data_IF_369411667560
#
_entry.id   IF_369411667560
#
_cell.length_a   1.000
_cell.length_b   1.000
_cell.length_c   1.000
_cell.angle_alpha   90.00
_cell.angle_beta   90.00
_cell.angle_gamma   90.00
#
_symmetry.space_group_name_H-M   'P 1'
#
loop_
_entity.id
_entity.type
_entity.pdbx_description
1 polymer ?
#
# COMPACT_ATOMS: atom_id res chain seq x y z
N UNK A 1 52.88 -10.00 -18.02
CA UNK A 1 52.46 -10.37 -16.90
C UNK A 1 52.41 -9.49 -15.98
N UNK A 2 50.80 -8.50 -17.12
CA UNK A 2 50.17 -7.22 -16.50
C UNK A 2 49.22 -7.06 -17.38
N UNK A 3 48.05 -7.71 -16.48
CA UNK A 3 46.58 -7.48 -17.57
C UNK A 3 45.77 -7.71 -16.34
N UNK A 4 45.53 -7.63 -15.08
CA UNK A 4 44.48 -7.97 -14.57
C UNK A 4 44.17 -6.64 -13.28
N UNK A 5 44.56 -5.45 -13.19
CA UNK A 5 44.49 -4.54 -12.52
C UNK A 5 43.72 -3.18 -13.49
N UNK A 6 42.53 -3.73 -13.89
CA UNK A 6 41.21 -2.54 -14.36
C UNK A 6 39.77 -3.36 -13.97
N UNK A 7 39.49 -3.86 -13.17
CA UNK A 7 38.33 -4.23 -12.90
C UNK A 7 38.33 -4.37 -11.73
N UNK A 8 38.43 -3.50 -10.66
CA UNK A 8 38.14 -3.32 -9.41
C UNK A 8 37.62 -2.13 -8.41
N UNK A 9 37.32 -1.06 -9.39
CA UNK A 9 36.79 0.30 -9.21
C UNK A 9 35.25 0.00 -9.77
N UNK A 10 34.92 -1.00 -10.46
CA UNK A 10 33.30 -0.94 -10.74
C UNK A 10 32.07 -1.02 -10.00
N UNK A 11 32.90 -1.49 -8.86
CA UNK A 11 31.68 -2.28 -7.56
C UNK A 11 31.41 -1.68 -6.70
N UNK A 12 32.17 -0.22 -6.37
CA UNK A 12 32.02 0.57 -5.38
C UNK A 12 30.95 1.53 -4.82
N UNK A 13 30.44 2.28 -5.80
CA UNK A 13 28.73 2.97 -6.31
C UNK A 13 27.94 2.54 -6.47
N UNK A 14 27.63 1.42 -6.04
CA UNK A 14 26.14 1.25 -5.55
C UNK A 14 25.63 1.03 -4.40
N UNK A 15 25.91 2.70 -3.41
CA UNK A 15 25.79 3.01 -1.89
C UNK A 15 24.18 3.55 -2.78
N UNK A 16 23.32 2.76 -2.23
CA UNK A 16 21.41 2.99 -2.10
C UNK A 16 21.56 4.25 -1.53
N UNK A 17 21.54 5.11 -2.32
CA UNK A 17 21.44 6.35 -1.37
C UNK A 17 19.85 6.48 -1.12
N UNK A 18 19.14 6.11 -0.21
CA UNK A 18 18.07 6.12 0.85
C UNK A 18 17.68 7.53 0.17
N UNK A 19 16.36 7.56 -0.38
CA UNK A 19 15.41 8.53 -0.59
C UNK A 19 15.21 9.06 0.65
N UNK A 20 15.28 10.16 1.30
CA UNK A 20 14.54 10.70 2.56
C UNK A 20 13.14 10.98 2.22
N UNK A 21 12.21 10.55 3.02
CA UNK A 21 10.30 11.32 2.90
C UNK A 21 10.70 12.53 2.13
N UNK A 22 9.92 13.10 1.43
CA UNK A 22 9.80 14.41 0.73
C UNK A 22 9.25 15.32 1.71
N UNK A 23 8.00 14.97 2.80
CA UNK A 23 7.03 15.56 3.22
C UNK A 23 7.47 16.49 4.01
N UNK A 24 7.21 18.18 3.57
CA UNK A 24 7.77 19.38 4.36
C UNK A 24 6.85 19.60 6.12
N UNK A 25 5.67 18.92 6.34
CA UNK A 25 5.08 18.74 7.03
C UNK A 25 5.33 17.76 8.38
N UNK A 26 6.42 16.26 8.15
CA UNK A 26 6.68 16.18 9.29
C UNK A 26 7.84 16.31 9.52
N UNK A 27 8.19 15.54 11.27
CA UNK A 27 9.30 16.06 11.87
C UNK A 27 10.17 15.16 11.72
N UNK A 28 11.41 15.23 11.36
CA UNK A 28 12.22 13.80 12.01
C UNK A 28 12.09 13.23 13.42
N UNK A 29 11.66 14.39 14.45
CA UNK A 29 11.16 13.58 15.81
C UNK A 29 9.73 12.93 15.93
N UNK A 30 8.89 13.17 14.90
CA UNK A 30 7.62 12.78 14.99
C UNK A 30 7.75 11.11 15.58
N UNK A 31 6.82 10.36 15.94
CA UNK A 31 7.14 9.12 16.61
C UNK A 31 6.77 7.99 15.17
N UNK A 32 6.24 8.81 14.25
CA UNK A 32 5.76 7.72 13.23
C UNK A 32 6.80 7.90 11.88
N UNK A 33 7.73 8.75 11.94
CA UNK A 33 8.71 9.62 10.95
C UNK A 33 9.25 8.38 10.62
N UNK A 34 10.09 7.38 11.06
CA UNK A 34 11.01 6.32 10.76
C UNK A 34 10.19 5.12 9.79
N UNK A 35 8.35 4.82 10.54
CA UNK A 35 7.75 3.75 9.45
C UNK A 35 7.48 4.60 8.18
N UNK A 36 7.07 6.06 8.24
CA UNK A 36 7.05 7.02 7.10
C UNK A 36 8.01 6.81 5.95
N UNK A 37 9.29 6.77 6.39
CA UNK A 37 10.02 6.75 5.40
C UNK A 37 10.24 5.66 4.81
N UNK A 38 10.24 4.63 6.00
CA UNK A 38 10.27 3.32 5.27
C UNK A 38 9.03 2.85 3.94
N UNK A 39 7.88 3.43 4.40
CA UNK A 39 6.86 3.07 3.46
C UNK A 39 6.83 4.01 2.39
N UNK A 40 7.23 5.13 2.21
CA UNK A 40 8.22 5.51 1.10
C UNK A 40 8.91 4.93 -0.07
N UNK A 41 10.07 4.78 0.97
CA UNK A 41 10.99 4.05 -0.02
C UNK A 41 10.37 2.57 -0.83
N UNK A 42 9.66 2.26 0.16
CA UNK A 42 8.72 0.84 -0.23
C UNK A 42 7.51 1.35 -1.29
N UNK A 43 7.80 2.84 -1.98
CA UNK A 43 6.66 3.22 -3.04
C UNK A 43 5.15 2.50 -2.25
N UNK A 44 4.81 2.78 -0.58
CA UNK A 44 3.22 2.37 -0.09
C UNK A 44 2.70 3.33 -0.57
N UNK A 45 3.62 4.35 0.12
CA UNK A 45 2.91 5.91 0.52
C UNK A 45 4.09 6.57 -0.64
N UNK A 46 2.94 7.30 -1.61
CA UNK A 46 3.49 8.48 -2.32
C UNK A 46 3.52 9.86 -1.90
N UNK A 47 4.66 10.36 -2.91
CA UNK A 47 4.59 12.09 -3.11
C UNK A 47 3.30 12.78 -3.31
N UNK A 48 3.20 13.57 -2.76
CA UNK A 48 1.86 14.85 -3.45
C UNK A 48 2.63 15.88 -4.12
N UNK A 49 1.86 16.52 -5.12
CA UNK A 49 2.30 17.85 -5.68
C UNK A 49 2.63 19.04 -4.52
N UNK A 50 1.96 19.18 -3.72
CA UNK A 50 2.57 20.09 -2.21
C UNK A 50 3.46 19.64 -1.33
N UNK A 51 3.54 17.97 -1.24
CA UNK A 51 5.16 17.61 -0.62
C UNK A 51 4.56 17.45 0.45
N UNK A 52 3.00 16.94 1.05
CA UNK A 52 2.66 16.98 2.56
C UNK A 52 1.98 15.65 2.97
N UNK A 53 2.35 15.01 3.73
CA UNK A 53 1.80 13.90 4.73
C UNK A 53 -0.02 14.23 5.09
N UNK A 54 0.16 15.12 5.19
CA UNK A 54 -0.72 15.71 6.39
C UNK A 54 -1.21 14.47 7.44
N UNK A 55 0.00 14.45 8.63
CA UNK A 55 -0.12 13.61 9.73
C UNK A 55 -1.29 13.85 10.57
N UNK A 56 -2.56 14.77 10.37
CA UNK A 56 -3.86 14.73 11.19
C UNK A 56 -4.70 14.85 10.76
N UNK A 57 -4.99 14.64 9.11
CA UNK A 57 -6.05 14.35 8.41
C UNK A 57 -6.72 13.05 8.98
N UNK A 58 -7.97 13.03 8.42
CA UNK A 58 -8.40 11.78 8.30
C UNK A 58 -7.97 11.40 7.15
N UNK A 59 -8.46 9.76 7.54
CA UNK A 59 -7.69 8.75 6.31
C UNK A 59 -8.79 8.35 5.71
N UNK A 60 -9.11 8.14 4.49
CA UNK A 60 -10.05 7.50 4.00
C UNK A 60 -10.09 6.05 3.48
N UNK A 61 -11.48 5.38 4.37
CA UNK A 61 -10.85 3.66 4.42
C UNK A 61 -10.41 3.10 2.72
N UNK A 62 -10.61 3.37 1.84
CA UNK A 62 -9.51 3.02 0.37
C UNK A 62 -8.52 3.52 0.54
N UNK A 63 -8.00 4.34 1.40
CA UNK A 63 -6.21 4.75 1.94
C UNK A 63 -6.29 3.68 2.40
N UNK A 64 -6.54 3.36 3.29
CA UNK A 64 -6.45 2.92 4.52
C UNK A 64 -6.30 1.52 4.34
N UNK A 65 -7.30 0.57 3.12
CA UNK A 65 -6.83 -0.69 2.42
C UNK A 65 -5.97 -1.02 1.23
N UNK A 66 -5.69 0.59 0.62
CA UNK A 66 -4.68 0.48 -0.06
C UNK A 66 -3.03 -0.03 0.56
N UNK A 67 -2.92 1.07 1.85
CA UNK A 67 -1.67 0.91 2.85
C UNK A 67 -1.91 -0.57 2.79
N UNK A 68 -2.65 -1.27 4.14
CA UNK A 68 -2.36 -2.19 4.02
C UNK A 68 -2.07 -3.60 2.72
N UNK A 69 -3.38 -3.31 1.91
CA UNK A 69 -2.85 -4.30 0.51
C UNK A 69 -0.92 -4.17 0.05
N UNK A 70 -0.75 -2.98 0.06
CA UNK A 70 0.79 -2.78 -0.78
C UNK A 70 1.55 -3.27 0.16
N UNK A 71 1.25 -3.34 1.96
CA UNK A 71 2.09 -4.14 2.72
C UNK A 71 2.03 -5.59 2.57
N UNK A 72 0.73 -5.98 3.02
CA UNK A 72 0.69 -7.08 3.11
C UNK A 72 0.33 -8.40 1.63
N UNK A 73 -0.63 -7.78 0.62
CA UNK A 73 -0.83 -8.87 -0.24
C UNK A 73 -0.66 -7.85 -1.62
N UNK A 74 0.40 -7.68 -1.87
CA UNK A 74 0.84 -7.56 -3.41
C UNK A 74 0.26 -8.35 -4.89
N UNK A 75 -0.43 -9.90 -4.23
CA UNK A 75 -0.67 -10.97 -5.54
C UNK A 75 -2.01 -10.28 -5.64
N UNK A 76 -3.26 -9.64 -5.03
CA UNK A 76 -4.46 -9.74 -5.27
C UNK A 76 -4.54 -7.94 -5.83
N UNK A 77 -3.33 -7.42 -6.09
CA UNK A 77 -3.63 -6.27 -7.02
C UNK A 77 -3.48 -7.08 -8.79
N UNK A 78 -2.93 -8.47 -8.80
CA UNK A 78 -2.84 -8.91 -10.26
C UNK A 78 -3.55 -10.50 -9.95
N UNK A 79 -4.87 -10.28 -10.30
CA UNK A 79 -5.59 -11.43 -9.80
C UNK A 79 -5.16 -12.61 -11.17
N UNK A 80 -5.29 -13.49 -10.68
CA UNK A 80 -5.57 -14.90 -11.59
C UNK A 80 -7.17 -14.83 -12.26
N UNK A 81 -7.07 -15.85 -13.52
CA UNK A 81 -8.78 -16.15 -14.38
C UNK A 81 -9.27 -17.10 -12.87
N UNK A 82 -9.02 -17.45 -11.89
CA UNK A 82 -9.65 -18.26 -10.83
C UNK A 82 -9.90 -17.08 -10.08
N UNK A 83 -9.48 -16.24 -9.95
CA UNK A 83 -10.27 -14.68 -9.09
C UNK A 83 -11.33 -14.51 -9.64
N UNK A 84 -10.72 -14.37 -10.95
CA UNK A 84 -11.82 -13.50 -11.88
C UNK A 84 -13.36 -14.32 -11.74
N UNK A 85 -13.19 -15.49 -12.24
CA UNK A 85 -14.22 -16.62 -11.97
C UNK A 85 -14.96 -16.45 -10.69
N UNK A 86 -14.25 -16.49 -9.34
CA UNK A 86 -14.86 -16.54 -8.43
C UNK A 86 -15.33 -15.28 -7.66
N UNK A 87 -14.53 -13.87 -8.19
CA UNK A 87 -15.29 -13.14 -7.48
C UNK A 87 -16.40 -12.36 -9.01
N UNK A 88 -17.15 -13.26 -9.23
CA UNK A 88 -17.64 -12.74 -10.65
C UNK A 88 -18.85 -11.92 -10.26
N UNK A 89 -19.09 -11.99 -8.88
CA UNK A 89 -20.15 -11.48 -8.42
C UNK A 89 -19.76 -10.02 -7.74
N UNK A 90 -20.20 -8.99 -7.06
CA UNK A 90 -19.82 -7.86 -6.65
C UNK A 90 -20.07 -8.40 -4.71
N UNK A 91 -18.51 -8.32 -4.01
CA UNK A 91 -18.82 -8.73 -2.36
C UNK A 91 -19.34 -8.20 -1.64
N UNK A 92 -19.51 -6.55 -2.20
CA UNK A 92 -20.19 -5.44 -1.36
C UNK A 92 -20.94 -4.28 -2.45
N UNK A 93 -21.89 -3.88 -1.90
CA UNK A 93 -22.70 -3.25 -2.68
C UNK A 93 -22.20 -1.94 -3.58
N UNK A 94 -21.23 -1.29 -2.87
CA UNK A 94 -20.94 -0.07 -3.04
C UNK A 94 -19.15 0.17 -3.44
N UNK A 95 -19.18 -1.66 -3.68
CA UNK A 95 -17.89 -2.16 -4.56
C UNK A 95 -18.09 -2.40 -5.78
N UNK A 96 -17.50 -1.77 -6.69
CA UNK A 96 -17.23 -2.53 -8.19
C UNK A 96 -16.06 -2.69 -8.73
N UNK A 97 -15.77 -3.28 -10.09
CA UNK A 97 -14.67 -3.63 -10.53
C UNK A 97 -13.79 -2.59 -10.66
N UNK A 98 -14.19 -1.66 -10.82
CA UNK A 98 -13.56 -0.40 -11.47
C UNK A 98 -12.48 0.25 -10.14
N UNK A 99 -12.56 -0.20 -9.01
CA UNK A 99 -11.87 -0.21 -7.94
C UNK A 99 -10.69 -1.07 -8.00
N UNK A 100 -9.37 -0.11 -8.13
CA UNK A 100 -8.25 -0.89 -7.98
C UNK A 100 -7.96 -2.21 -6.94
N UNK A 101 -8.36 -2.24 -5.88
CA UNK A 101 -8.29 -2.85 -5.08
C UNK A 101 -9.15 -3.88 -5.04
N UNK A 102 -10.05 -4.06 -5.74
CA UNK A 102 -11.57 -4.81 -5.92
C UNK A 102 -11.25 -6.61 -5.18
N UNK A 103 -10.20 -6.93 -5.85
CA UNK A 103 -9.50 -8.44 -5.66
C UNK A 103 -9.29 -8.47 -4.01
N UNK A 104 -8.30 -7.31 -3.57
CA UNK A 104 -7.87 -7.62 -2.75
C UNK A 104 -9.46 -7.49 -1.32
N UNK A 105 -9.82 -6.48 -1.65
CA UNK A 105 -10.89 -6.65 -0.80
C UNK A 105 -12.14 -8.03 -1.09
N UNK A 106 -12.61 -8.34 -1.66
CA UNK A 106 -12.91 -9.48 -1.98
C UNK A 106 -12.71 -11.03 -1.34
N UNK A 107 -11.00 -10.71 -1.62
CA UNK A 107 -10.41 -12.06 -0.61
C UNK A 107 -10.28 -11.90 1.02
N UNK A 108 -9.88 -10.84 1.50
CA UNK A 108 -10.10 -10.44 2.51
C UNK A 108 -11.02 -10.58 3.07
N UNK A 109 -12.40 -10.30 2.17
CA UNK A 109 -13.96 -10.59 3.22
C UNK A 109 -14.56 -12.12 3.15
N UNK A 110 -13.50 -12.55 1.78
CA UNK A 110 -13.81 -14.58 1.94
C UNK A 110 -12.75 -15.13 3.14
N UNK A 111 -11.56 -14.53 3.20
CA UNK A 111 -10.65 -14.81 4.71
C UNK A 111 -11.15 -14.35 5.98
N UNK A 112 -12.42 -13.45 6.31
CA UNK A 112 -13.21 -13.10 7.50
C UNK A 112 -11.95 -11.84 8.20
N UNK A 113 -11.33 -11.68 7.35
CA UNK A 113 -10.63 -9.90 7.99
C UNK A 113 -11.07 -8.86 7.55
N UNK A 114 -11.56 -8.43 6.92
CA UNK A 114 -13.26 -7.69 7.25
C UNK A 114 -14.20 -8.25 6.83
N UNK A 115 -14.88 -7.19 6.85
CA UNK A 115 -16.37 -7.43 6.77
C UNK A 115 -17.48 -5.99 6.73
N UNK A 116 -18.42 -6.64 6.31
CA UNK A 116 -19.36 -5.88 5.73
C UNK A 116 -20.88 -5.06 7.18
N UNK A 117 -20.94 -3.93 7.16
CA UNK A 117 -21.55 -3.40 7.95
C UNK A 117 -23.34 -4.12 7.85
N UNK A 118 -23.41 -5.48 8.60
CA UNK A 118 -24.46 -5.59 8.58
C UNK A 118 -25.81 -4.71 9.52
N UNK A 119 -27.11 -4.82 9.00
CA UNK A 119 -27.94 -3.93 9.93
C UNK A 119 -28.25 -4.92 10.42
N UNK A 120 -27.97 -4.71 11.98
CA UNK A 120 -29.11 -5.19 13.08
C UNK A 120 -30.77 -5.44 12.67
N UNK A 121 -31.48 -6.10 13.62
CA UNK A 121 -33.30 -5.89 13.52
C UNK A 121 -33.44 -4.80 13.75
N UNK A 122 -32.96 -3.79 14.17
CA UNK A 122 -33.05 -2.29 14.51
C UNK A 122 -32.37 -1.17 13.37
N UNK A 123 -32.58 -1.97 12.63
CA UNK A 123 -31.57 -1.11 11.28
C UNK A 123 -30.26 0.06 12.06
N UNK A 124 -29.54 -0.84 12.77
CA UNK A 124 -28.09 -0.25 12.84
C UNK A 124 -27.32 -0.87 12.43
N UNK A 125 -26.14 -0.01 12.14
CA UNK A 125 -24.63 -0.71 11.65
C UNK A 125 -24.21 -1.44 12.56
N UNK A 126 -24.20 -2.75 13.09
CA UNK A 126 -22.84 -3.45 13.75
C UNK A 126 -22.26 -3.58 13.54
#
# INVERSE_FOLDING_TARGET
MFRKIFFLILILSFWTLKAQNPFIDVNKNDFFYNDLDYLYNAWVIKDTPDHKFNPNSLIKRDEYVATVVWVWCKECINPTIEDILKFSTDPFVDLTKENSYFYCIAKWKEEGIIQWYTLDASWKYT
#
